data_IF_975424211334
#
_entry.id   IF_975424211334
#
_cell.length_a   1.000
_cell.length_b   1.000
_cell.length_c   1.000
_cell.angle_alpha   90.00
_cell.angle_beta   90.00
_cell.angle_gamma   90.00
#
_symmetry.space_group_name_H-M   'P 1'
#
loop_
_entity.id
_entity.type
_entity.pdbx_description
1 polymer ?
#
# COMPACT_ATOMS: atom_id res chain seq x y z
N UNK A 1 21.01 12.62 39.16
CA UNK A 1 22.06 13.10 37.81
C UNK A 1 22.54 11.42 37.29
N UNK A 2 21.75 10.23 36.32
CA UNK A 2 22.20 9.57 36.20
C UNK A 2 21.43 8.60 34.79
N UNK A 3 21.93 8.90 33.94
CA UNK A 3 22.16 7.84 32.74
C UNK A 3 21.16 7.09 32.09
N UNK A 4 20.50 8.06 31.06
CA UNK A 4 19.41 7.42 30.04
C UNK A 4 20.26 6.57 29.34
N UNK A 5 19.43 5.47 28.47
CA UNK A 5 19.50 4.20 27.63
C UNK A 5 20.39 4.83 26.22
N UNK A 6 20.92 3.66 25.71
CA UNK A 6 21.35 4.03 24.45
C UNK A 6 20.95 2.15 24.20
N UNK A 7 20.13 1.78 23.67
CA UNK A 7 20.18 0.85 22.45
C UNK A 7 20.38 1.00 21.35
N UNK A 8 21.39 0.33 20.89
CA UNK A 8 22.16 0.29 19.38
C UNK A 8 22.09 -0.93 19.18
N UNK A 9 20.96 -1.38 17.70
CA UNK A 9 20.95 -2.49 16.96
C UNK A 9 21.99 -3.08 16.47
N UNK A 10 22.69 -3.78 16.44
CA UNK A 10 23.96 -4.44 15.90
C UNK A 10 23.46 -6.34 15.47
N UNK A 11 23.40 -6.36 14.25
CA UNK A 11 22.69 -7.16 13.34
C UNK A 11 23.95 -6.96 11.95
N UNK A 12 25.42 -7.85 12.65
CA UNK A 12 26.09 -7.78 11.34
C UNK A 12 26.21 -9.44 11.18
N UNK A 13 25.46 -10.02 10.19
CA UNK A 13 25.75 -11.52 9.51
C UNK A 13 26.28 -11.23 8.11
N UNK A 14 27.64 -11.72 8.66
CA UNK A 14 28.85 -11.55 7.14
C UNK A 14 28.06 -12.82 6.49
N UNK A 15 28.22 -13.39 5.07
CA UNK A 15 28.06 -14.12 4.65
C UNK A 15 29.32 -13.73 3.45
N UNK A 16 30.18 -14.55 3.28
CA UNK A 16 31.20 -14.59 2.19
C UNK A 16 30.62 -14.69 0.52
N UNK A 17 30.96 -13.50 -0.06
CA UNK A 17 30.72 -13.20 -1.45
C UNK A 17 31.52 -14.45 -2.24
N UNK A 18 30.78 -15.10 -3.03
CA UNK A 18 32.05 -15.72 -4.22
C UNK A 18 31.44 -14.84 -5.71
N UNK A 19 32.23 -14.20 -6.08
CA UNK A 19 31.87 -13.56 -7.41
C UNK A 19 31.73 -14.20 -8.18
N UNK A 20 30.41 -14.52 -9.04
CA UNK A 20 30.38 -15.39 -10.50
C UNK A 20 30.01 -14.20 -11.27
N UNK A 21 30.23 -13.89 -12.36
CA UNK A 21 30.07 -12.35 -13.07
C UNK A 21 28.53 -13.22 -14.05
N UNK A 22 28.02 -12.31 -12.69
CA UNK A 22 26.63 -11.90 -13.03
C UNK A 22 26.01 -11.42 -14.43
N UNK A 23 25.11 -11.04 -15.09
CA UNK A 23 24.18 -9.60 -15.30
C UNK A 23 23.94 -8.60 -14.62
N UNK A 24 24.21 -7.16 -15.02
CA UNK A 24 24.57 -6.06 -14.22
C UNK A 24 23.04 -5.40 -13.36
N UNK A 25 22.52 -5.51 -11.76
CA UNK A 25 21.32 -4.96 -11.52
C UNK A 25 19.97 -5.20 -11.50
N UNK A 26 19.38 -4.89 -10.21
CA UNK A 26 17.90 -5.05 -10.21
C UNK A 26 17.33 -4.00 -10.26
N UNK A 27 16.19 -4.08 -11.15
CA UNK A 27 15.14 -3.25 -11.89
C UNK A 27 13.73 -3.60 -11.11
N UNK A 28 13.03 -2.71 -10.49
CA UNK A 28 11.66 -3.13 -10.33
C UNK A 28 10.99 -2.80 -11.06
N UNK A 29 10.68 -3.17 -12.21
CA UNK A 29 9.19 -3.47 -13.34
C UNK A 29 8.31 -2.60 -13.21
N UNK A 30 7.70 -3.24 -12.09
CA UNK A 30 6.32 -2.40 -12.32
C UNK A 30 6.11 -1.31 -11.48
N UNK A 31 5.66 -0.54 -11.89
CA UNK A 31 5.31 0.84 -11.53
C UNK A 31 4.08 1.07 -10.57
N UNK A 32 3.03 -0.09 -10.51
CA UNK A 32 2.15 0.03 -10.07
C UNK A 32 2.26 -0.07 -8.26
N UNK A 33 1.38 1.38 -7.50
CA UNK A 33 1.67 1.08 -6.00
C UNK A 33 0.08 1.90 -6.13
N UNK A 34 -0.56 0.80 -4.91
CA UNK A 34 -1.83 1.06 -4.22
C UNK A 34 -1.90 2.59 -3.95
N UNK A 35 -3.02 3.15 -3.73
CA UNK A 35 -3.04 4.49 -2.71
C UNK A 35 -2.80 3.89 -1.04
N UNK A 36 -2.14 4.39 -0.51
CA UNK A 36 -1.50 4.29 1.01
C UNK A 36 -2.50 3.71 2.12
N UNK A 37 -3.88 3.76 1.86
CA UNK A 37 -4.76 4.57 2.67
C UNK A 37 -6.46 3.84 1.58
N UNK A 38 -7.33 4.51 3.05
CA UNK A 38 -8.73 4.29 2.53
C UNK A 38 -9.49 5.46 1.98
N UNK A 39 -8.74 5.97 1.63
CA UNK A 39 -8.66 7.89 1.21
C UNK A 39 -8.34 8.35 -0.35
N UNK A 40 -7.56 7.31 -0.78
CA UNK A 40 -7.14 7.34 -2.27
C UNK A 40 -8.05 6.94 -2.84
N UNK A 41 -7.32 7.07 -4.47
CA UNK A 41 -8.52 6.27 -5.00
C UNK A 41 -7.92 4.63 -5.72
N UNK A 42 -7.31 4.42 -6.69
CA UNK A 42 -6.80 2.92 -7.15
C UNK A 42 -5.28 2.68 -6.50
N UNK A 43 -4.45 3.94 -7.16
CA UNK A 43 -3.61 4.22 -7.13
C UNK A 43 -2.72 5.30 -6.95
N UNK A 44 -3.70 6.23 -7.10
CA UNK A 44 -3.37 8.00 -6.77
C UNK A 44 -4.03 8.36 -5.47
N UNK A 45 -2.85 8.69 -4.57
CA UNK A 45 -3.36 9.52 -3.33
C UNK A 45 -3.98 10.55 -3.15
N UNK A 46 -4.60 10.55 -2.35
CA UNK A 46 -5.85 12.31 -2.41
C UNK A 46 -4.52 12.76 -0.76
N UNK A 47 -4.91 14.14 -0.71
CA UNK A 47 -4.15 14.78 0.52
C UNK A 47 -5.28 14.16 2.20
N UNK A 48 -5.84 13.79 2.00
CA UNK A 48 -6.94 13.09 2.97
C UNK A 48 -5.81 12.33 3.66
N UNK A 49 -6.11 12.20 4.47
CA UNK A 49 -5.64 11.39 6.03
C UNK A 49 -6.75 11.08 6.99
N UNK A 50 -6.13 9.63 7.58
CA UNK A 50 -6.87 9.30 8.89
C UNK A 50 -7.49 10.09 9.99
N UNK A 51 -8.39 9.64 10.84
CA UNK A 51 -8.31 10.87 12.01
C UNK A 51 -7.88 10.63 12.49
N UNK A 52 -7.34 11.02 14.20
CA UNK A 52 -6.01 10.67 14.91
C UNK A 52 -6.91 9.18 15.48
N UNK A 53 -5.98 8.60 15.93
CA UNK A 53 -5.54 6.92 16.18
C UNK A 53 -6.85 6.25 15.63
N UNK A 54 -6.94 6.73 13.92
CA UNK A 54 -7.49 5.91 12.89
C UNK A 54 -6.69 4.78 12.72
N UNK A 55 -6.90 3.71 12.36
CA UNK A 55 -6.11 2.95 11.48
C UNK A 55 -6.75 2.67 9.46
N UNK A 56 -5.90 1.90 9.07
CA UNK A 56 -6.66 1.77 7.74
C UNK A 56 -5.54 0.29 7.51
N UNK A 57 -6.08 -0.61 6.84
CA UNK A 57 -5.20 -2.01 6.23
C UNK A 57 -5.67 -2.61 4.88
N UNK A 58 -4.92 -2.87 3.80
CA UNK A 58 -5.93 -3.70 2.98
C UNK A 58 -4.68 -4.50 2.83
N UNK A 59 -5.29 -5.42 1.70
CA UNK A 59 -4.54 -6.17 0.34
C UNK A 59 -5.11 -5.44 -0.80
N UNK A 60 -4.00 -5.45 -1.44
CA UNK A 60 -3.93 -5.01 -2.98
C UNK A 60 -3.67 -5.71 -4.16
N UNK A 61 -4.17 -6.51 -5.05
CA UNK A 61 -3.77 -7.05 -5.87
C UNK A 61 -3.36 -7.38 -7.19
N UNK A 62 -2.53 -6.41 -7.80
CA UNK A 62 -2.31 -6.43 -9.54
C UNK A 62 -1.54 -7.61 -10.14
N UNK A 63 -2.58 -8.05 -11.36
CA UNK A 63 -1.32 -8.67 -12.23
C UNK A 63 -1.37 -7.86 -13.38
N UNK A 64 0.37 -7.75 -13.99
CA UNK A 64 0.28 -6.90 -15.17
C UNK A 64 1.22 -8.30 -16.07
N UNK A 65 0.75 -8.00 -17.45
CA UNK A 65 1.38 -8.90 -18.48
C UNK A 65 1.83 -7.74 -19.21
N UNK A 66 2.91 -8.95 -20.13
CA UNK A 66 4.33 -8.13 -20.90
C UNK A 66 4.79 -6.67 -20.45
N UNK A 67 5.55 -6.86 -19.59
CA UNK A 67 6.07 -5.87 -18.80
C UNK A 67 7.64 -5.51 -19.47
N UNK A 68 7.60 -6.00 -20.18
CA UNK A 68 9.15 -5.97 -21.19
C UNK A 68 9.56 -7.24 -21.71
N UNK A 69 9.64 -6.36 -23.23
CA UNK A 69 10.06 -7.94 -24.04
C UNK A 69 11.15 -7.54 -25.13
N UNK A 70 11.88 -8.24 -25.42
CA UNK A 70 13.66 -7.53 -25.73
C UNK A 70 13.50 -8.91 -27.47
N UNK A 71 14.20 -7.69 -28.18
CA UNK A 71 14.41 -8.85 -29.78
C UNK A 71 15.35 -8.85 -29.72
N UNK A 72 16.42 -9.86 -29.87
CA UNK A 72 17.85 -9.86 -30.59
C UNK A 72 18.08 -10.96 -32.17
N UNK A 73 19.08 -10.91 -32.44
CA UNK A 73 19.54 -11.41 -34.02
C UNK A 73 19.16 -13.00 -33.33
N UNK A 74 18.93 -12.94 -34.95
CA UNK A 74 18.70 -14.37 -35.00
C UNK A 74 17.27 -15.39 -34.38
N UNK A 75 15.94 -13.83 -34.26
CA UNK A 75 14.94 -14.25 -33.72
C UNK A 75 14.89 -15.03 -32.21
N UNK A 76 15.93 -14.40 -31.54
CA UNK A 76 15.88 -14.52 -29.27
C UNK A 76 14.98 -13.90 -29.32
N UNK A 77 14.65 -14.00 -28.48
CA UNK A 77 13.25 -13.13 -27.34
C UNK A 77 13.71 -13.34 -26.38
N UNK A 78 13.31 -12.30 -25.35
CA UNK A 78 13.49 -12.45 -23.85
C UNK A 78 12.37 -11.79 -23.46
N UNK A 79 11.07 -12.20 -22.43
CA UNK A 79 9.76 -11.76 -22.17
C UNK A 79 9.76 -11.73 -21.09
N UNK A 80 9.21 -10.90 -20.15
CA UNK A 80 8.92 -10.60 -18.15
C UNK A 80 7.24 -11.25 -19.05
N UNK A 81 6.92 -11.79 -18.75
CA UNK A 81 5.81 -12.42 -19.16
C UNK A 81 4.24 -12.32 -18.38
N UNK A 82 4.30 -12.55 -17.20
CA UNK A 82 3.54 -12.16 -16.24
C UNK A 82 4.39 -11.40 -14.82
N UNK A 83 3.67 -10.43 -14.34
CA UNK A 83 3.90 -10.46 -13.15
C UNK A 83 2.63 -9.89 -11.79
N UNK A 84 2.55 -10.96 -10.80
CA UNK A 84 1.52 -10.42 -9.71
C UNK A 84 2.07 -10.57 -8.76
N UNK A 85 1.23 -9.15 -8.01
CA UNK A 85 2.05 -8.35 -7.17
C UNK A 85 0.73 -8.25 -5.76
N UNK A 86 0.43 -8.75 -4.99
CA UNK A 86 0.02 -8.25 -3.93
C UNK A 86 0.58 -7.60 -2.73
N UNK A 87 -0.41 -6.82 -2.38
CA UNK A 87 0.67 -5.71 -1.27
C UNK A 87 -0.45 -5.59 -0.35
N UNK A 88 0.33 -5.80 0.97
CA UNK A 88 -0.76 -5.16 2.06
C UNK A 88 -0.26 -3.77 2.33
N UNK A 89 -1.00 -3.03 2.86
CA UNK A 89 -1.05 -1.85 2.82
C UNK A 89 -1.63 -1.37 4.42
N UNK A 90 -0.64 -0.79 5.18
CA UNK A 90 -1.71 -0.21 6.20
C UNK A 90 -1.11 1.01 6.85
N UNK A 91 -2.31 1.86 7.41
CA UNK A 91 -1.86 3.03 7.68
C UNK A 91 -2.60 3.74 9.20
N UNK A 92 -1.54 4.65 9.54
CA UNK A 92 -1.90 5.10 10.97
C UNK A 92 -2.35 6.73 11.04
N UNK A 93 -3.56 7.15 11.62
CA UNK A 93 -3.57 8.57 11.25
C UNK A 93 -3.25 9.72 12.75
N UNK A 94 -2.80 10.65 12.49
CA UNK A 94 -1.99 11.33 13.85
C UNK A 94 -2.50 12.88 13.76
N UNK A 95 -3.32 13.52 14.38
CA UNK A 95 -3.20 14.64 14.97
C UNK A 95 -2.58 15.34 16.07
N UNK A 96 -2.01 16.35 15.64
CA UNK A 96 -1.10 16.89 17.18
C UNK A 96 -1.31 18.30 16.62
N UNK A 97 -2.50 18.91 17.45
CA UNK A 97 -3.31 20.21 17.44
C UNK A 97 -3.67 20.49 15.58
N UNK A 98 -2.82 21.39 15.00
CA UNK A 98 -3.24 21.72 13.67
C UNK A 98 -2.50 20.94 12.69
N UNK A 99 -1.66 19.82 13.13
CA UNK A 99 -0.95 19.77 12.39
C UNK A 99 -1.45 17.69 12.09
N UNK A 100 -1.48 17.51 10.47
CA UNK A 100 -2.22 16.13 10.43
C UNK A 100 -1.23 15.71 9.37
N UNK A 101 -0.71 14.27 10.15
CA UNK A 101 -0.49 13.32 9.39
C UNK A 101 -0.79 11.97 9.14
N UNK A 102 -0.21 10.91 8.44
CA UNK A 102 -0.29 10.14 8.23
C UNK A 102 0.51 8.91 8.13
N UNK A 103 1.28 8.21 9.24
CA UNK A 103 2.43 7.17 8.61
C UNK A 103 1.61 5.87 7.66
N UNK A 104 2.34 5.56 6.79
CA UNK A 104 1.84 4.51 5.74
C UNK A 104 2.75 3.21 5.82
N UNK A 105 2.57 2.21 5.76
CA UNK A 105 3.49 1.28 5.13
C UNK A 105 3.07 0.00 4.38
N UNK A 106 3.68 -0.18 3.29
CA UNK A 106 3.53 -1.14 1.88
C UNK A 106 4.05 -2.42 1.99
N UNK A 107 3.97 -3.11 2.08
CA UNK A 107 4.67 -4.85 2.15
C UNK A 107 4.34 -5.76 0.12
N UNK A 108 4.95 -5.81 -0.48
CA UNK A 108 4.56 -6.35 -1.84
C UNK A 108 5.69 -7.57 -1.46
N UNK A 109 4.29 -8.83 -1.90
CA UNK A 109 4.97 -9.85 -2.12
C UNK A 109 4.86 -10.09 -3.99
N UNK A 110 6.12 -10.37 -5.05
CA UNK A 110 5.91 -10.23 -5.99
C UNK A 110 6.43 -11.90 -6.62
N UNK A 111 5.53 -12.06 -7.66
CA UNK A 111 5.79 -13.64 -8.09
C UNK A 111 5.47 -13.15 -9.41
N UNK A 112 6.72 -13.82 -10.71
CA UNK A 112 6.71 -13.32 -11.81
C UNK A 112 7.24 -14.56 -12.94
N UNK A 113 6.92 -14.55 -13.94
CA UNK A 113 6.86 -15.54 -14.95
C UNK A 113 7.78 -14.57 -15.83
N UNK A 114 8.53 -15.38 -17.16
CA UNK A 114 9.31 -14.94 -18.12
C UNK A 114 9.68 -16.06 -19.07
N UNK A 115 10.01 -15.99 -20.44
CA UNK A 115 9.89 -16.78 -21.28
C UNK A 115 11.02 -15.85 -22.33
N UNK A 116 12.09 -17.01 -23.01
CA UNK A 116 12.97 -16.85 -24.14
C UNK A 116 13.11 -17.51 -24.51
N UNK A 117 13.35 -17.00 -25.94
CA UNK A 117 12.52 -17.58 -27.29
C UNK A 117 14.34 -17.52 -28.48
N UNK A 118 14.51 -18.52 -29.19
CA UNK A 118 13.23 -19.52 -29.85
C UNK A 118 13.85 -20.55 -28.60
N UNK A 119 12.56 -21.47 -28.56
CA UNK A 119 12.70 -22.26 -27.72
C UNK A 119 12.82 -24.02 -28.95
N UNK A 120 13.28 -24.84 -28.60
CA UNK A 120 13.81 -25.83 -29.55
C UNK A 120 12.83 -26.94 -29.07
N UNK A 121 12.34 -27.51 -30.90
CA UNK A 121 10.96 -27.79 -30.40
C UNK A 121 11.19 -28.95 -31.22
N UNK A 122 12.06 -29.95 -31.11
CA UNK A 122 12.38 -31.34 -31.52
C UNK A 122 13.05 -31.19 -33.17
N UNK A 123 13.33 -29.74 -33.84
CA UNK A 123 14.06 -29.89 -35.21
C UNK A 123 15.04 -30.28 -35.12
N UNK A 124 15.01 -31.40 -36.27
CA UNK A 124 16.31 -32.89 -36.55
C UNK A 124 16.73 -33.93 -35.15
N UNK A 125 16.66 -34.92 -35.93
CA UNK A 125 17.21 -36.15 -34.39
C UNK A 125 18.60 -35.95 -33.99
N UNK A 126 19.48 -34.95 -34.64
CA UNK A 126 20.71 -34.85 -34.06
C UNK A 126 20.87 -33.44 -33.48
N UNK A 127 19.86 -32.72 -33.15
CA UNK A 127 20.30 -31.60 -32.21
C UNK A 127 20.24 -31.99 -30.67
N UNK A 128 21.24 -31.61 -29.67
CA UNK A 128 20.66 -32.33 -28.26
C UNK A 128 20.31 -31.28 -27.54
N UNK A 129 19.50 -30.63 -27.95
CA UNK A 129 18.34 -29.27 -27.51
C UNK A 129 16.89 -30.20 -28.08
N UNK A 130 16.43 -30.75 -28.03
CA UNK A 130 15.27 -31.43 -28.24
C UNK A 130 14.33 -31.11 -27.01
N UNK A 131 13.29 -30.99 -27.36
CA UNK A 131 12.03 -30.40 -26.54
C UNK A 131 12.46 -29.33 -25.12
N UNK A 132 13.40 -28.47 -25.37
CA UNK A 132 14.29 -27.48 -24.48
C UNK A 132 13.06 -25.74 -24.31
N UNK A 133 12.50 -25.70 -23.21
CA UNK A 133 12.04 -24.87 -22.98
C UNK A 133 12.91 -23.75 -22.36
N UNK A 134 12.90 -22.52 -22.37
CA UNK A 134 14.02 -21.68 -21.91
C UNK A 134 12.94 -20.60 -20.79
N UNK A 135 12.10 -21.38 -19.99
CA UNK A 135 11.64 -20.70 -18.95
C UNK A 135 11.98 -20.11 -17.74
N UNK A 136 11.85 -18.82 -17.25
CA UNK A 136 12.11 -18.34 -15.50
C UNK A 136 10.66 -17.99 -14.64
N UNK A 137 10.53 -18.37 -13.92
CA UNK A 137 10.63 -17.72 -12.80
C UNK A 137 10.75 -17.22 -11.58
N UNK A 138 10.03 -15.58 -10.83
CA UNK A 138 10.73 -15.66 -9.53
C UNK A 138 9.84 -15.55 -8.80
N UNK A 139 9.78 -15.66 -7.50
CA UNK A 139 9.03 -15.21 -5.80
C UNK A 139 10.17 -14.25 -5.10
N UNK A 140 9.37 -13.37 -4.24
CA UNK A 140 9.67 -13.54 -3.31
C UNK A 140 9.33 -11.79 -2.79
N UNK A 141 9.90 -11.25 -1.31
CA UNK A 141 9.12 -10.02 -1.13
C UNK A 141 9.78 -9.14 -2.47
N UNK A 142 9.04 -8.14 -2.37
CA UNK A 142 9.34 -6.52 -3.04
C UNK A 142 10.17 -5.86 -2.09
N UNK A 143 10.26 -4.88 -2.35
CA UNK A 143 10.90 -3.48 -1.31
C UNK A 143 9.68 -2.83 -0.68
N UNK A 144 9.76 -3.09 0.63
CA UNK A 144 9.15 -2.60 1.45
C UNK A 144 8.88 -0.94 1.56
N UNK A 145 7.79 -0.37 1.47
CA UNK A 145 7.35 0.79 1.58
C UNK A 145 7.16 1.27 2.94
N UNK A 146 8.24 2.55 3.39
CA UNK A 146 7.69 3.40 4.22
C UNK A 146 6.91 4.62 4.05
N UNK A 147 6.24 5.13 4.45
CA UNK A 147 5.47 6.61 4.09
C UNK A 147 5.10 7.53 5.15
N UNK A 148 5.01 8.61 4.87
CA UNK A 148 4.87 9.61 5.69
C UNK A 148 4.23 10.85 4.93
N UNK A 149 2.47 11.00 5.26
CA UNK A 149 1.40 12.02 4.55
C UNK A 149 1.45 12.69 5.47
N UNK A 150 1.61 14.17 5.11
CA UNK A 150 1.36 15.36 5.63
C UNK A 150 0.63 16.29 4.73
N UNK A 151 -1.08 16.71 5.57
CA UNK A 151 -1.61 17.53 5.31
C UNK A 151 -1.76 18.71 5.57
N UNK A 152 -1.55 19.92 4.69
CA UNK A 152 -1.43 20.99 4.89
C UNK A 152 -2.59 21.98 4.27
N UNK A 153 -3.93 21.51 3.15
CA UNK A 153 -5.20 21.96 3.19
C UNK A 153 -6.07 20.88 3.28
N UNK A 154 -7.07 21.06 3.69
CA UNK A 154 -8.15 20.33 3.84
C UNK A 154 -9.66 20.49 2.03
N UNK A 155 -10.13 19.70 1.52
CA UNK A 155 -10.91 19.93 0.91
C UNK A 155 -12.37 19.91 1.73
N UNK A 156 -12.54 19.98 2.79
CA UNK A 156 -13.57 20.47 4.26
C UNK A 156 -13.90 21.52 4.45
N UNK A 157 -12.87 22.63 4.28
CA UNK A 157 -12.88 24.09 4.31
C UNK A 157 -12.41 24.86 3.20
N UNK A 158 -12.90 26.09 2.75
CA UNK A 158 -12.54 26.98 1.65
C UNK A 158 -11.16 26.91 1.64
N UNK A 159 -10.49 27.04 0.20
CA UNK A 159 -11.16 27.13 -1.36
C UNK A 159 -11.79 25.03 -1.92
N UNK A 160 -12.30 24.55 -0.96
CA UNK A 160 -11.98 22.90 -1.17
C UNK A 160 -11.22 22.43 -2.08
N UNK A 161 -9.96 23.00 -1.89
CA UNK A 161 -8.67 22.40 -2.40
C UNK A 161 -7.92 21.42 -1.50
N UNK A 162 -7.88 20.18 -1.54
CA UNK A 162 -6.63 19.80 -0.81
C UNK A 162 -4.98 19.74 -0.93
N UNK A 163 -4.29 19.66 -0.02
CA UNK A 163 -2.60 20.04 -0.26
C UNK A 163 -2.27 19.00 0.64
N UNK A 164 -1.55 18.17 0.37
CA UNK A 164 -0.41 17.06 1.10
C UNK A 164 0.77 17.08 0.19
N UNK A 165 1.58 16.57 1.03
CA UNK A 165 2.87 15.87 0.74
C UNK A 165 3.28 14.67 1.26
N UNK A 166 3.29 13.63 0.26
CA UNK A 166 4.16 12.19 0.96
C UNK A 166 5.35 12.04 0.64
N UNK A 167 6.49 12.15 1.87
CA UNK A 167 7.34 11.16 1.53
C UNK A 167 7.64 10.15 2.03
N UNK A 168 8.19 9.03 0.86
CA UNK A 168 8.22 7.74 1.10
C UNK A 168 9.64 7.54 1.11
N UNK A 169 10.16 6.24 1.67
CA UNK A 169 11.79 5.61 1.44
C UNK A 169 10.85 3.98 0.67
N UNK A 170 11.39 3.27 0.15
CA UNK A 170 11.21 2.04 -0.50
C UNK A 170 13.09 1.31 -0.05
N UNK A 171 12.56 0.18 0.81
CA UNK A 171 14.00 -0.58 1.21
C UNK A 171 14.04 -1.74 0.13
N UNK A 172 15.68 -1.66 0.28
CA UNK A 172 15.79 -3.39 -0.88
C UNK A 172 15.80 -4.52 0.23
N UNK A 173 14.49 -4.86 -0.02
CA UNK A 173 14.32 -5.91 0.73
C UNK A 173 13.90 -7.39 -0.15
N UNK A 174 14.15 -6.89 -1.41
CA UNK A 174 14.04 -7.85 -2.56
C UNK A 174 14.96 -9.38 -1.99
N UNK A 175 14.83 -10.50 -2.09
CA UNK A 175 15.46 -11.63 -2.09
C UNK A 175 16.30 -11.87 -3.47
N UNK A 176 17.69 -12.05 -3.37
CA UNK A 176 18.47 -12.09 -4.26
C UNK A 176 18.36 -14.52 -4.01
N UNK A 177 17.81 -15.25 -4.51
CA UNK A 177 17.70 -16.54 -3.46
C UNK A 177 18.56 -17.32 -4.00
N UNK A 178 19.52 -16.95 -5.42
CA UNK A 178 20.05 -17.70 -6.79
C UNK A 178 21.15 -17.23 -7.33
N UNK A 179 20.92 -15.66 -7.10
CA UNK A 179 22.04 -14.45 -7.87
C UNK A 179 21.50 -14.79 -9.15
N UNK A 180 20.40 -14.76 -9.80
CA UNK A 180 19.21 -14.72 -10.85
C UNK A 180 18.86 -13.13 -10.53
N UNK A 181 18.61 -12.40 -11.41
CA UNK A 181 18.08 -11.00 -10.69
C UNK A 181 16.74 -11.39 -11.24
N UNK A 182 15.44 -10.32 -10.09
CA UNK A 182 14.26 -11.13 -10.28
C UNK A 182 13.58 -10.27 -10.33
N UNK A 183 13.96 -9.16 -10.52
CA UNK A 183 12.57 -8.19 -10.91
C UNK A 183 11.80 -7.84 -10.00
N UNK A 184 12.33 -8.28 -8.54
CA UNK A 184 11.38 -7.93 -7.26
C UNK A 184 11.68 -6.68 -6.53
N UNK A 185 12.51 -6.00 -6.82
CA UNK A 185 12.96 -4.83 -6.45
C UNK A 185 14.09 -4.42 -6.98
N UNK A 186 14.08 -2.67 -6.32
CA UNK A 186 15.15 -2.28 -6.50
C UNK A 186 16.92 -2.52 -5.31
N UNK A 187 18.00 -2.63 -6.24
CA UNK A 187 19.04 -2.53 -5.11
C UNK A 187 19.51 -1.45 -4.18
N UNK A 188 19.41 -0.85 -3.94
CA UNK A 188 18.95 0.73 -2.91
C UNK A 188 17.82 0.84 -2.75
N UNK A 189 17.74 1.67 -1.41
CA UNK A 189 16.91 2.40 -0.89
C UNK A 189 16.32 3.72 -1.87
N UNK A 190 14.74 2.93 -2.28
CA UNK A 190 14.67 4.40 -3.44
C UNK A 190 13.66 5.36 -2.60
N UNK A 191 14.14 6.53 -2.41
CA UNK A 191 13.37 7.53 -1.59
C UNK A 191 12.99 8.40 -2.48
N UNK A 192 11.18 8.94 -2.30
CA UNK A 192 10.32 9.26 -3.16
C UNK A 192 9.51 10.58 -2.61
N UNK A 193 9.18 11.69 -3.22
CA UNK A 193 8.42 12.76 -2.63
C UNK A 193 7.20 13.19 -3.65
N UNK A 194 6.19 13.24 -3.18
CA UNK A 194 5.09 13.59 -4.17
C UNK A 194 4.60 14.78 -3.69
N UNK A 195 3.87 15.88 -4.21
CA UNK A 195 3.11 16.57 -3.86
C UNK A 195 1.45 15.77 -4.64
N UNK A 196 0.29 16.26 -3.77
CA UNK A 196 -0.77 15.91 -4.36
C UNK A 196 -1.35 16.90 -3.93
N UNK A 197 -2.76 17.37 -5.20
CA UNK A 197 -3.26 18.11 -5.24
C UNK A 197 -4.67 17.54 -5.36
N UNK A 198 -5.76 18.02 -4.79
CA UNK A 198 -6.73 17.09 -4.81
C UNK A 198 -8.28 18.58 -4.39
N UNK A 199 -9.73 18.38 -5.14
CA UNK A 199 -10.63 19.03 -5.87
C UNK A 199 -12.23 18.18 -5.36
N UNK A 200 -12.91 17.96 -4.27
CA UNK A 200 -14.54 17.55 -4.63
C UNK A 200 -15.16 18.89 -5.00
N UNK A 201 -16.10 17.89 -6.44
CA UNK A 201 -17.19 19.02 -6.70
C UNK A 201 -18.33 19.06 -6.18
N UNK A 202 -19.19 20.07 -6.25
CA UNK A 202 -20.68 19.97 -6.09
C UNK A 202 -20.81 20.03 -4.37
N UNK A 203 -21.85 19.78 -4.21
CA UNK A 203 -22.83 20.24 -3.04
C UNK A 203 -22.64 18.57 -2.94
N UNK A 204 -22.91 17.72 -2.93
CA UNK A 204 -23.04 16.09 -2.82
C UNK A 204 -21.74 15.55 -2.82
N UNK A 205 -20.60 16.23 -3.69
CA UNK A 205 -19.25 15.85 -3.66
C UNK A 205 -18.84 14.37 -4.35
N UNK A 206 -20.02 14.35 -5.49
CA UNK A 206 -19.70 13.01 -6.01
C UNK A 206 -18.96 12.67 -6.68
N UNK A 207 -18.02 13.81 -7.58
CA UNK A 207 -16.92 13.53 -8.64
C UNK A 207 -15.78 14.33 -7.56
N UNK A 208 -14.86 13.59 -7.53
CA UNK A 208 -13.55 14.03 -7.12
C UNK A 208 -12.19 13.80 -8.22
N UNK A 209 -11.40 14.83 -7.94
CA UNK A 209 -10.35 14.53 -8.98
C UNK A 209 -8.83 14.90 -7.96
N UNK A 210 -8.14 14.28 -8.01
CA UNK A 210 -6.69 14.21 -7.56
C UNK A 210 -5.29 14.14 -8.43
N UNK A 211 -4.35 14.97 -8.39
CA UNK A 211 -3.31 14.55 -9.44
C UNK A 211 -2.01 14.78 -7.98
N UNK A 212 -1.43 13.97 -8.53
CA UNK A 212 -0.04 13.73 -7.90
C UNK A 212 1.29 13.51 -8.18
N UNK A 213 2.41 14.44 -7.80
CA UNK A 213 3.44 14.74 -8.91
C UNK A 213 4.42 15.02 -8.26
N UNK A 214 5.86 14.38 -8.30
CA UNK A 214 6.78 14.11 -7.96
C UNK A 214 7.88 14.09 -7.95
N UNK A 215 8.96 13.66 -7.62
CA UNK A 215 10.59 12.78 -7.73
C UNK A 215 10.86 11.79 -7.24
N UNK A 216 11.21 10.45 -7.43
CA UNK A 216 11.79 9.53 -7.35
C UNK A 216 13.42 9.06 -7.57
N UNK A 217 14.32 9.22 -6.63
CA UNK A 217 15.59 8.87 -6.91
C UNK A 217 15.70 7.12 -6.50
N UNK A 218 16.79 6.82 -7.90
CA UNK A 218 17.45 5.51 -8.03
C UNK A 218 18.89 5.80 -7.73
N UNK A 219 19.57 5.37 -6.64
CA UNK A 219 21.11 5.41 -6.69
C UNK A 219 21.71 3.71 -6.96
N UNK A 220 20.87 2.84 -7.01
CA UNK A 220 21.32 1.87 -7.72
C UNK A 220 22.29 1.92 -9.14
N UNK A 221 22.50 0.64 -9.43
CA UNK A 221 23.05 0.65 -10.70
C UNK A 221 21.77 0.66 -11.76
N UNK A 222 20.77 0.72 -11.59
CA UNK A 222 19.87 0.61 -11.99
C UNK A 222 18.98 0.14 -13.36
N UNK A 223 20.03 -0.86 -13.91
CA UNK A 223 19.88 -1.67 -15.08
C UNK A 223 19.62 -3.05 -15.14
N UNK A 224 19.54 -3.38 -16.28
CA UNK A 224 19.21 -4.65 -16.34
C UNK A 224 19.82 -5.14 -17.53
N UNK A 225 20.59 -6.23 -17.90
CA UNK A 225 21.12 -6.23 -19.44
C UNK A 225 21.03 -8.00 -19.57
N UNK A 226 20.00 -8.52 -20.54
CA UNK A 226 19.93 -10.14 -21.17
C UNK A 226 21.10 -10.21 -21.59
N UNK A 227 22.13 -11.17 -21.05
CA UNK A 227 22.94 -11.91 -21.37
C UNK A 227 23.35 -13.17 -21.47
N UNK A 228 21.88 -13.85 -20.83
CA UNK A 228 21.86 -14.99 -20.12
C UNK A 228 22.88 -15.64 -19.59
N UNK A 229 23.08 -15.43 -18.55
CA UNK A 229 24.23 -16.63 -17.83
C UNK A 229 23.83 -18.27 -18.11
N UNK A 230 25.11 -18.60 -19.11
CA UNK A 230 24.79 -20.41 -19.57
C UNK A 230 25.86 -20.94 -18.72
N UNK A 231 26.15 -21.05 -17.23
CA UNK A 231 27.14 -21.75 -17.25
C UNK A 231 27.33 -23.17 -17.72
N UNK A 232 26.56 -24.05 -18.05
CA UNK A 232 26.40 -25.57 -18.53
C UNK A 232 26.60 -25.63 -20.01
N UNK A 233 27.02 -24.11 -20.41
CA UNK A 233 26.81 -24.66 -22.18
C UNK A 233 25.82 -25.11 -23.23
N UNK A 234 24.31 -24.64 -22.62
CA UNK A 234 23.43 -24.84 -23.21
C UNK A 234 22.86 -24.10 -23.80
N UNK A 235 23.48 -23.12 -24.40
CA UNK A 235 23.12 -22.18 -25.52
C UNK A 235 22.49 -21.50 -25.17
N UNK A 236 21.45 -20.95 -24.10
CA UNK A 236 20.20 -20.22 -23.48
C UNK A 236 20.54 -18.70 -24.33
N UNK A 237 19.54 -18.75 -25.14
CA UNK A 237 18.80 -17.28 -25.95
C UNK A 237 19.07 -16.24 -24.96
N UNK A 238 20.13 -15.03 -25.58
CA UNK A 238 20.18 -13.97 -25.04
C UNK A 238 20.08 -13.01 -26.54
N UNK A 239 19.38 -11.73 -26.12
CA UNK A 239 19.33 -10.45 -26.77
C UNK A 239 20.19 -9.74 -26.23
N UNK A 240 20.58 -9.69 -25.89
CA UNK A 240 21.81 -8.10 -25.04
C UNK A 240 20.94 -7.32 -24.87
N UNK A 241 19.82 -6.85 -24.86
CA UNK A 241 18.84 -5.94 -24.67
C UNK A 241 19.14 -5.01 -23.21
N UNK A 242 19.26 -3.84 -22.76
CA UNK A 242 19.31 -3.57 -21.92
C UNK A 242 18.00 -2.57 -21.31
N UNK A 243 18.07 -2.32 -20.43
CA UNK A 243 16.94 -1.28 -19.60
C UNK A 243 17.90 -0.83 -18.69
N UNK A 244 17.38 0.78 -18.70
CA UNK A 244 18.19 1.43 -17.51
C UNK A 244 16.68 2.66 -16.77
N UNK A 245 16.57 2.14 -15.96
CA UNK A 245 15.85 2.89 -14.87
C UNK A 245 17.04 3.57 -13.84
N UNK A 246 17.16 5.04 -14.20
CA UNK A 246 17.50 6.26 -13.19
C UNK A 246 16.63 6.87 -12.60
N UNK A 247 16.36 8.07 -12.33
CA UNK A 247 15.53 8.95 -11.30
C UNK A 247 14.69 9.13 -12.60
N UNK A 248 13.47 9.32 -11.69
CA UNK A 248 12.00 9.44 -12.61
C UNK A 248 11.18 11.05 -12.23
N UNK A 249 10.28 11.59 -12.84
CA UNK A 249 9.12 12.15 -12.02
C UNK A 249 7.79 11.54 -12.52
N UNK A 250 7.76 10.85 -11.09
CA UNK A 250 5.98 10.11 -11.19
C UNK A 250 5.59 11.20 -11.00
N UNK A 251 4.46 11.10 -11.86
CA UNK A 251 3.04 11.55 -11.93
C UNK A 251 1.48 10.76 -11.87
N UNK A 252 0.79 11.28 -11.55
CA UNK A 252 -0.69 10.36 -11.61
C UNK A 252 -2.32 11.44 -11.43
N UNK A 253 -3.05 11.35 -12.16
CA UNK A 253 -4.32 11.77 -12.32
C UNK A 253 -5.84 11.07 -12.25
N UNK A 254 -5.96 11.19 -11.19
CA UNK A 254 -7.56 10.08 -10.37
C UNK A 254 -8.80 10.99 -10.73
N UNK A 255 -9.56 10.50 -11.18
CA UNK A 255 -10.98 10.94 -11.60
C UNK A 255 -11.85 10.03 -10.98
N UNK A 256 -12.56 10.26 -9.77
CA UNK A 256 -13.73 9.28 -9.70
C UNK A 256 -15.04 10.37 -8.85
N UNK A 257 -15.92 9.25 -9.39
CA UNK A 257 -17.73 9.36 -9.35
C UNK A 257 -18.29 8.67 -8.42
N UNK A 258 -18.92 9.17 -7.55
CA UNK A 258 -19.89 8.43 -6.55
C UNK A 258 -21.06 8.31 -7.53
N UNK A 259 -21.47 6.92 -8.12
CA UNK A 259 -22.87 6.68 -8.41
C UNK A 259 -23.92 6.43 -7.74
N UNK A 260 -23.26 6.39 -6.25
CA UNK A 260 -24.10 6.34 -5.09
C UNK A 260 -23.24 6.45 -3.81
N UNK A 261 -23.13 7.56 -3.31
CA UNK A 261 -22.57 7.64 -1.98
C UNK A 261 -22.18 6.67 -1.10
N UNK A 262 -21.06 6.76 -1.10
CA UNK A 262 -20.57 5.27 0.28
C UNK A 262 -21.18 4.01 -0.72
N UNK A 263 -21.95 3.69 -1.32
CA UNK A 263 -21.65 2.15 -2.16
C UNK A 263 -20.86 2.33 -3.37
N UNK A 264 -20.92 3.00 -4.06
CA UNK A 264 -20.32 2.65 -5.21
C UNK A 264 -20.05 3.49 -5.75
N UNK A 265 -18.34 3.57 -6.47
CA UNK A 265 -17.93 5.17 -6.71
C UNK A 265 -17.12 4.45 -8.38
N UNK A 266 -17.18 4.86 -9.28
CA UNK A 266 -16.31 4.24 -10.67
C UNK A 266 -14.85 5.47 -10.36
N UNK A 267 -14.26 4.52 -10.94
CA UNK A 267 -12.61 5.75 -10.68
C UNK A 267 -11.67 5.32 -12.14
N UNK A 268 -11.39 6.11 -12.95
CA UNK A 268 -10.21 6.15 -13.68
C UNK A 268 -8.90 6.90 -13.21
N UNK A 269 -7.77 6.33 -13.89
CA UNK A 269 -6.61 6.82 -13.50
C UNK A 269 -5.54 6.48 -14.08
N UNK A 270 -4.63 7.93 -14.74
CA UNK A 270 -3.46 8.00 -15.65
C UNK A 270 -2.30 8.07 -14.84
N UNK A 271 -1.39 7.15 -14.90
CA UNK A 271 -0.13 7.06 -13.88
C UNK A 271 0.95 6.87 -14.86
N UNK A 272 2.10 7.31 -14.35
CA UNK A 272 3.31 6.91 -14.88
C UNK A 272 4.40 8.49 -14.36
N UNK A 273 5.49 7.81 -15.44
CA UNK A 273 6.81 8.31 -14.92
C UNK A 273 7.95 8.92 -15.47
N UNK A 274 8.32 10.39 -16.03
CA UNK A 274 9.51 10.72 -16.73
C UNK A 274 10.54 10.82 -16.40
N UNK A 275 11.19 9.48 -17.57
CA UNK A 275 12.62 9.44 -16.89
C UNK A 275 13.23 10.87 -16.81
N UNK A 276 14.62 11.04 -16.00
CA UNK A 276 15.57 11.62 -16.57
C UNK A 276 16.82 11.32 -16.59
N UNK A 277 17.24 10.22 -16.62
CA UNK A 277 18.01 9.17 -17.15
C UNK A 277 17.45 7.89 -17.48
N UNK A 278 18.07 7.75 -18.58
CA UNK A 278 17.65 6.15 -19.26
C UNK A 278 16.28 6.42 -19.82
N UNK A 279 16.73 6.01 -21.41
CA UNK A 279 15.06 6.34 -21.95
C UNK A 279 14.18 5.20 -22.18
N UNK A 280 14.96 4.08 -21.84
CA UNK A 280 13.98 2.57 -22.32
C UNK A 280 12.95 2.42 -20.95
N UNK A 281 13.01 3.11 -20.02
CA UNK A 281 12.11 3.24 -18.74
C UNK A 281 11.21 4.00 -18.73
N UNK A 282 9.92 3.21 -19.19
CA UNK A 282 8.78 5.41 -19.35
C UNK A 282 8.02 4.45 -18.93
N UNK A 283 7.46 3.86 -17.82
CA UNK A 283 5.77 3.44 -17.23
C UNK A 283 5.10 4.92 -17.71
N UNK A 284 3.94 4.26 -18.38
CA UNK A 284 2.59 5.56 -18.68
C UNK A 284 1.59 4.16 -18.41
N UNK A 285 0.31 4.39 -17.73
CA UNK A 285 -0.47 3.70 -17.70
C UNK A 285 -1.90 3.81 -17.75
N UNK A 286 -3.35 3.61 -18.26
CA UNK A 286 -4.86 3.90 -18.10
C UNK A 286 -5.02 2.97 -17.57
N UNK A 287 -6.23 3.56 -16.45
CA UNK A 287 -6.46 2.44 -15.19
C UNK A 287 -8.31 2.64 -15.17
N UNK A 288 -8.67 1.76 -15.17
CA UNK A 288 -10.43 2.16 -15.01
C UNK A 288 -11.08 0.60 -14.09
N UNK A 289 -11.80 1.35 -12.74
CA UNK A 289 -12.02 0.36 -11.72
C UNK A 289 -13.24 0.62 -11.29
N UNK A 290 -13.60 -0.19 -10.43
CA UNK A 290 -15.33 0.26 -9.24
C UNK A 290 -14.41 -0.04 -7.83
N UNK A 291 -15.50 0.77 -6.58
CA UNK A 291 -15.25 0.71 -5.69
C UNK A 291 -16.49 0.25 -5.32
N UNK A 292 -16.51 -0.65 -4.44
CA UNK A 292 -17.78 -1.20 -3.66
C UNK A 292 -17.92 -0.74 -2.04
N UNK A 293 -18.14 0.00 -1.92
CA UNK A 293 -18.11 0.51 -0.14
C UNK A 293 -19.13 -0.58 0.52
N UNK A 294 -18.22 -1.47 1.77
CA UNK A 294 -19.07 -2.58 2.39
C UNK A 294 -19.29 -1.37 3.44
N UNK A 295 -18.41 -0.37 4.42
CA UNK A 295 -18.88 0.16 5.08
C UNK A 295 -18.27 1.89 4.86
N UNK A 296 -18.66 2.99 5.46
CA UNK A 296 -18.23 4.17 5.12
C UNK A 296 -17.13 4.36 4.39
N UNK A 297 -15.81 4.15 4.88
CA UNK A 297 -14.87 4.08 4.26
C UNK A 297 -13.91 2.26 4.15
N UNK A 298 -14.46 1.86 3.98
CA UNK A 298 -13.68 0.19 3.52
C UNK A 298 -14.94 -0.43 2.95
N UNK A 299 -13.71 -0.72 1.80
CA UNK A 299 -14.05 -1.14 0.18
C UNK A 299 -13.36 -2.18 -0.59
N UNK A 300 -14.29 -2.85 -1.09
CA UNK A 300 -13.84 -4.08 -2.09
C UNK A 300 -13.33 -2.89 -3.67
N UNK A 301 -12.03 -2.64 -3.84
CA UNK A 301 -12.01 -2.32 -5.66
C UNK A 301 -11.46 -3.35 -6.39
N UNK A 302 -12.10 -3.50 -7.75
CA UNK A 302 -11.48 -3.99 -8.68
C UNK A 302 -11.48 -3.39 -10.51
N UNK A 303 -11.02 -3.69 -11.12
CA UNK A 303 -10.79 -3.16 -12.16
C UNK A 303 -9.61 -3.82 -13.35
N UNK A 304 -8.86 -2.97 -14.09
CA UNK A 304 -7.85 -3.15 -15.23
C UNK A 304 -7.19 -2.02 -15.86
N UNK A 305 -6.77 -2.33 -16.38
CA UNK A 305 -5.45 -1.18 -17.83
C UNK A 305 -4.77 -1.64 -18.46
N UNK A 306 -4.20 -0.38 -18.69
CA UNK A 306 -3.14 -1.08 -20.20
C UNK A 306 -2.17 -0.21 -20.01
N UNK A 307 -0.62 -0.64 -20.32
CA UNK A 307 0.14 0.82 -21.05
C UNK A 307 -0.21 1.03 -22.30
N UNK A 308 -0.03 2.57 -21.96
CA UNK A 308 -0.22 3.95 -23.39
C UNK A 308 1.29 3.21 -24.22
N UNK A 309 2.14 3.29 -23.81
CA UNK A 309 3.33 2.82 -24.78
C UNK A 309 3.16 1.67 -24.90
N UNK A 310 3.20 1.30 -25.92
CA UNK A 310 3.62 -0.31 -26.31
C UNK A 310 4.78 -0.16 -27.20
N UNK A 311 5.39 -1.32 -27.35
CA UNK A 311 6.65 -1.36 -28.17
C UNK A 311 7.83 -2.03 -27.79
N UNK A 312 8.83 -2.82 -28.46
CA UNK A 312 9.89 -3.55 -27.91
C UNK A 312 10.62 -2.63 -27.08
N UNK A 313 11.19 -3.22 -26.27
CA UNK A 313 12.53 -2.53 -25.72
C UNK A 313 12.12 -1.65 -24.52
N UNK A 314 11.08 -1.41 -24.40
CA UNK A 314 10.75 -0.40 -23.17
C UNK A 314 9.79 -1.30 -22.45
N UNK A 315 10.28 -1.23 -20.92
CA UNK A 315 10.02 -1.58 -19.66
C UNK A 315 9.25 -0.60 -19.01
N UNK A 316 8.04 -1.42 -17.83
CA UNK A 316 7.48 -0.55 -17.41
C UNK A 316 5.95 -0.30 -17.79
N UNK A 317 5.67 -0.87 -18.90
CA UNK A 317 4.30 -0.75 -19.41
C UNK A 317 3.48 -1.80 -19.98
N UNK A 318 2.48 -2.51 -18.71
CA UNK A 318 2.03 -3.78 -19.34
C UNK A 318 1.04 -3.51 -20.78
N UNK A 319 1.24 -4.62 -21.45
CA UNK A 319 -0.01 -4.75 -22.10
C UNK A 319 -1.67 -4.88 -21.63
N UNK A 320 -1.59 -5.21 -20.67
CA UNK A 320 -2.79 -5.47 -19.68
C UNK A 320 -2.64 -5.85 -18.60
N UNK A 321 -3.01 -4.62 -17.92
CA UNK A 321 -3.47 -4.67 -16.19
C UNK A 321 -4.60 -5.55 -15.69
N UNK A 322 -4.40 -6.28 -14.26
CA UNK A 322 -5.71 -6.44 -13.23
C UNK A 322 -5.76 -6.14 -12.20
N UNK A 323 -6.29 -6.05 -11.50
CA UNK A 323 -6.16 -5.66 -9.71
C UNK A 323 -7.67 -6.36 -9.15
N UNK A 324 -7.31 -6.43 -7.97
CA UNK A 324 -8.54 -6.63 -6.94
C UNK A 324 -8.03 -6.59 -5.23
N UNK A 325 -8.65 -5.39 -5.13
CA UNK A 325 -8.24 -4.76 -3.49
C UNK A 325 -9.36 -4.86 -2.68
N UNK A 326 -8.93 -5.17 -1.18
CA UNK A 326 -10.03 -4.76 -0.16
C UNK A 326 -9.46 -3.88 1.29
N UNK A 327 -9.80 -3.28 0.71
CA UNK A 327 -9.28 -1.82 2.15
C UNK A 327 -10.55 -1.81 3.50
N UNK A 328 -9.96 -2.08 4.47
CA UNK A 328 -10.60 -1.70 5.21
C UNK A 328 -10.32 -0.27 6.50
N UNK A 329 -10.88 0.45 7.07
CA UNK A 329 -10.88 0.83 7.75
C UNK A 329 -11.91 1.13 8.81
N UNK A 330 -11.57 0.64 9.86
CA UNK A 330 -12.26 0.26 11.47
C UNK A 330 -12.89 1.41 11.35
N UNK A 331 -14.09 1.94 11.69
CA UNK A 331 -14.53 3.18 12.37
C UNK A 331 -14.85 2.42 14.17
N UNK A 332 -13.60 3.19 14.75
CA UNK A 332 -13.28 2.74 15.98
C UNK A 332 -13.92 4.04 16.35
N UNK A 333 -15.33 4.21 16.64
CA UNK A 333 -16.06 5.37 17.09
C UNK A 333 -16.05 5.53 19.20
N UNK A 334 -16.18 6.77 19.07
CA UNK A 334 -16.85 6.65 20.61
C UNK A 334 -17.78 7.53 21.03
N UNK A 335 -19.17 7.32 20.91
CA UNK A 335 -20.43 8.17 20.72
C UNK A 335 -20.59 8.70 21.99
N UNK A 336 -20.24 8.81 22.87
CA UNK A 336 -20.93 9.22 24.14
C UNK A 336 -19.31 10.04 24.73
N UNK A 337 -18.39 9.83 24.50
CA UNK A 337 -17.46 10.16 24.62
C UNK A 337 -16.17 10.17 26.01
N UNK A 338 -16.73 9.00 26.77
CA UNK A 338 -16.64 8.29 27.64
C UNK A 338 -15.48 8.04 27.97
N UNK A 339 -14.54 7.19 26.55
CA UNK A 339 -13.24 6.47 26.60
C UNK A 339 -12.96 5.19 26.33
N UNK A 340 -13.88 4.95 26.14
CA UNK A 340 -14.27 3.02 25.79
C UNK A 340 -14.58 3.50 23.93
N UNK A 341 -14.63 2.56 23.54
CA UNK A 341 -15.12 2.66 21.84
C UNK A 341 -15.92 1.49 21.53
N UNK A 342 -16.92 2.42 21.11
CA UNK A 342 -18.27 1.55 20.25
C UNK A 342 -18.35 -0.14 20.16
N UNK A 343 -17.42 -0.07 19.63
CA UNK A 343 -16.63 -1.75 19.51
C UNK A 343 -16.39 -2.36 20.73
N UNK A 344 -16.22 -1.97 21.73
CA UNK A 344 -15.77 -2.26 23.25
C UNK A 344 -16.82 -1.83 24.23
N UNK A 345 -17.04 -1.37 24.11
CA UNK A 345 -18.58 -0.15 25.15
C UNK A 345 -19.93 -0.97 24.88
N UNK A 346 -20.58 -1.79 26.21
CA UNK A 346 -21.51 -2.19 26.49
C UNK A 346 -22.54 -1.35 26.18
N UNK A 347 -22.92 -0.04 26.52
CA UNK A 347 -23.88 1.38 26.77
C UNK A 347 -23.14 2.19 25.03
N UNK A 348 -22.33 2.07 24.41
CA UNK A 348 -22.34 3.13 23.29
C UNK A 348 -22.93 4.59 23.08
N UNK A 349 -24.20 4.78 23.59
CA UNK A 349 -24.82 6.24 23.64
C UNK A 349 -24.94 6.28 25.06
N UNK A 350 -24.51 5.46 26.22
CA UNK A 350 -24.87 6.59 27.23
C UNK A 350 -23.48 6.11 28.35
N UNK A 351 -22.58 7.50 28.18
CA UNK A 351 -21.89 7.32 29.07
C UNK A 351 -20.87 6.87 30.46
N UNK A 352 -20.43 6.41 30.24
CA UNK A 352 -19.33 6.15 31.41
C UNK A 352 -19.48 7.08 32.94
N UNK A 353 -19.56 6.59 34.14
CA UNK A 353 -19.66 7.56 35.27
C UNK A 353 -18.31 7.40 36.12
N UNK A 354 -17.49 6.39 35.75
CA UNK A 354 -15.83 6.31 36.49
C UNK A 354 -15.63 6.67 37.97
N UNK A 355 -16.85 5.72 38.76
CA UNK A 355 -16.78 5.40 40.30
C UNK A 355 -16.07 4.75 41.54
N UNK A 356 -15.40 4.04 40.29
CA UNK A 356 -14.50 2.80 41.09
C UNK A 356 -15.51 1.12 40.99
N UNK A 357 -16.67 1.47 40.63
CA UNK A 357 -17.82 0.35 40.62
C UNK A 357 -17.83 0.12 38.66
N UNK A 358 -17.76 -1.04 38.44
CA UNK A 358 -17.48 -1.93 37.12
C UNK A 358 -17.62 -0.76 36.06
N UNK A 359 -16.81 0.01 35.86
CA UNK A 359 -16.03 0.72 35.09
C UNK A 359 -15.41 0.11 33.96
N UNK A 360 -15.46 -1.09 34.02
CA UNK A 360 -14.53 -1.82 33.00
C UNK A 360 -15.08 -2.38 31.68
N UNK A 361 -17.21 -1.94 31.94
CA UNK A 361 -17.91 -2.53 30.64
C UNK A 361 -18.39 -1.41 29.70
N UNK A 362 -18.10 -0.01 30.67
CA UNK A 362 -18.66 1.41 29.53
C UNK A 362 -20.04 1.33 29.65
N UNK A 363 -20.33 0.93 30.49
CA UNK A 363 -22.20 1.73 31.05
C UNK A 363 -21.83 1.89 32.18
N UNK A 364 -22.95 3.43 32.32
CA UNK A 364 -23.19 4.27 33.68
C UNK A 364 -23.91 3.09 35.13
N UNK A 365 -23.24 3.08 36.05
CA UNK A 365 -23.90 2.49 36.78
C UNK A 365 -24.58 3.31 38.08
N UNK A 366 -25.80 3.86 37.81
CA UNK A 366 -27.21 4.78 38.51
C UNK A 366 -26.99 4.33 40.00
N UNK A 367 -27.12 3.18 40.23
CA UNK A 367 -27.43 2.84 41.42
C UNK A 367 -26.82 1.26 42.09
N UNK A 368 -25.50 1.59 42.21
CA UNK A 368 -24.74 0.35 42.05
C UNK A 368 -24.53 -0.89 43.15
N UNK A 369 -25.80 -0.95 44.27
CA UNK A 369 -26.27 -1.93 44.96
C UNK A 369 -27.69 -2.33 45.48
N UNK A 370 -28.03 -1.47 44.65
CA UNK A 370 -29.52 -1.96 43.43
C UNK A 370 -30.48 -1.89 44.78
N UNK A 371 -30.85 -1.01 45.51
CA UNK A 371 -31.62 -0.67 46.75
C UNK A 371 -33.11 0.52 46.02
N UNK A 372 -32.60 1.08 45.03
CA UNK A 372 -33.92 1.99 44.60
C UNK A 372 -33.35 3.02 44.72
N UNK A 373 -32.08 3.82 45.64
CA UNK A 373 -31.48 5.28 45.72
C UNK A 373 -30.27 4.90 45.01
N UNK A 374 -30.28 6.58 43.59
CA UNK A 374 -29.22 6.20 43.12
C UNK A 374 -27.73 6.79 43.95
N UNK A 375 -26.58 6.69 43.44
CA UNK A 375 -25.78 7.02 43.82
C UNK A 375 -25.49 8.09 44.98
N UNK A 376 -25.78 9.24 43.81
CA UNK A 376 -25.82 10.54 43.73
C UNK A 376 -26.37 11.25 45.45
N UNK A 377 -27.49 10.02 45.49
CA UNK A 377 -28.05 10.80 46.88
C UNK A 377 -28.00 9.73 47.96
N UNK A 378 -27.20 8.41 47.95
CA UNK A 378 -26.76 7.62 48.57
C UNK A 378 -25.64 7.89 49.14
N UNK A 379 -26.19 7.64 51.35
CA UNK A 379 -25.09 8.13 51.98
C UNK A 379 -23.91 6.51 51.63
N UNK A 380 -24.39 5.45 51.52
CA UNK A 380 -23.98 4.14 51.46
C UNK A 380 -24.05 3.64 49.83
N UNK A 381 -23.14 4.11 48.94
CA UNK A 381 -23.30 3.39 47.47
C UNK A 381 -23.34 2.06 47.21
N UNK A 382 -22.77 1.47 47.90
CA UNK A 382 -22.22 -0.21 47.91
C UNK A 382 -22.88 -0.81 48.71
N UNK A 383 -24.21 -0.59 49.87
CA UNK A 383 -24.29 -1.04 50.59
C UNK A 383 -25.74 -0.97 50.99
N UNK A 384 -26.71 -2.20 50.30
CA UNK A 384 -28.86 -1.36 50.16
C UNK A 384 -29.19 -1.34 51.36
N UNK A 385 -30.16 -0.46 51.04
CA UNK A 385 -30.69 0.02 52.65
C UNK A 385 -31.53 -1.01 52.83
N UNK A 386 -31.94 -0.82 54.11
CA UNK A 386 -32.57 -2.35 54.77
C UNK A 386 -33.98 -2.28 55.23
N UNK A 387 -34.63 -0.97 55.21
CA UNK A 387 -36.00 -0.75 54.94
C UNK A 387 -36.69 -0.90 55.83
N UNK A 388 -35.94 -0.56 57.22
CA UNK A 388 -36.77 -0.89 58.96
C UNK A 388 -37.35 0.10 59.13
N UNK A 389 -37.86 0.99 58.44
CA UNK A 389 -38.51 2.25 58.79
C UNK A 389 -38.11 3.01 59.25
N UNK A 390 -36.57 3.36 60.13
CA UNK A 390 -35.76 4.70 60.02
C UNK A 390 -35.03 5.15 58.96
N UNK A 391 -34.89 6.65 58.72
CA UNK A 391 -33.81 6.89 57.30
C UNK A 391 -34.54 6.24 56.54
N UNK A 392 -35.41 5.36 55.81
CA UNK A 392 -34.84 4.66 54.24
C UNK A 392 -34.75 5.52 53.43
N UNK A 393 -34.85 6.92 53.45
CA UNK A 393 -34.27 7.59 51.96
C UNK A 393 -33.12 8.11 52.20
N UNK A 394 -32.03 7.49 52.92
CA UNK A 394 -30.77 8.03 52.93
C UNK A 394 -29.44 7.05 52.14
N UNK A 395 -30.40 5.68 52.02
CA UNK A 395 -29.38 4.85 51.61
C UNK A 395 -28.54 3.62 52.30
N UNK A 396 -29.06 3.81 53.74
CA UNK A 396 -27.61 3.33 54.49
C UNK A 396 -28.69 1.97 55.54
N UNK A 397 -28.21 0.71 55.69
CA UNK A 397 -28.60 0.02 57.01
C UNK A 397 -28.93 0.37 58.42
#
# INVERSE_FOLDING_TARGET
MRTWLRFALLLALAAPATAAAQDGGNVELSFWRPAMDSRGYITVNASQVLGHNEFSFGLVTNWGRGLLKYEGAGGTEYQVSDIITPTLIGAYGLKFGPIELELGVSVPFVVMAGDRNPNSDGGTPDDPRDDERFGFESQGLGDIGLHLKWRFLSTSKGPKIGLAVIGSIYLPTATEDDGTKNWLGEDKATPQVLAVVDKEFGEDRRFRMALTGGIRLRSGDGSFTDNAADPMGLGIPSTGGTIEAGNTLPFGLGLAYAIKPQKFEVVGEVIGAIPLEGENYQPLEGLAGIKVYLARNSFLSLGGGAGFLRGNEKGGNPDWRGFLGIVFEPNLGDRDGDGYKDDVDECPDDPEDFDDFEDEDGCPDPDNDRDGILDKDDECPNVPEDKDGFEDEDGCP
#
